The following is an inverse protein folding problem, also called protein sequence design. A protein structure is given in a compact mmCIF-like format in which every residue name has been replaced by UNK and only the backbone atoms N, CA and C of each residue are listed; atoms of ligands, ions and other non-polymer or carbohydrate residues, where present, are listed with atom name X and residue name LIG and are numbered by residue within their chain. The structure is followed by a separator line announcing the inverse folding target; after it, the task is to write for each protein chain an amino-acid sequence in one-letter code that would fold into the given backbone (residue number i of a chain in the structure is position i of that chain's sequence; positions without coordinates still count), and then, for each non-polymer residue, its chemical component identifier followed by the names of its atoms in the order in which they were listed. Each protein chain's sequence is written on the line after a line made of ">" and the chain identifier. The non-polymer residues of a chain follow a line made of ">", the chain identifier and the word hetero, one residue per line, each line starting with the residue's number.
data_IF_647202361455
#
_entry.id   IF_647202361455
#
_cell.length_a   1.000
_cell.length_b   1.000
_cell.length_c   1.000
_cell.angle_alpha   90.00
_cell.angle_beta   90.00
_cell.angle_gamma   90.00
#
_symmetry.space_group_name_H-M   'P 1'
#
loop_
_entity.id
_entity.type
_entity.pdbx_description
1 polymer ?
#
# COMPACT_ATOMS: atom_id res chain seq x y z
N UNK A 1 -33.60 36.59 22.55
CA UNK A 1 -32.64 35.76 23.13
C UNK A 1 -33.33 34.30 22.51
N UNK A 2 -33.94 34.27 21.45
CA UNK A 2 -34.38 32.76 21.00
C UNK A 2 -34.28 32.65 19.72
N UNK A 3 -33.46 33.20 18.86
CA UNK A 3 -33.05 33.24 17.38
C UNK A 3 -31.62 32.28 17.51
N UNK A 4 -31.12 32.33 18.34
CA UNK A 4 -29.48 31.55 18.54
C UNK A 4 -29.79 29.87 18.77
N UNK A 5 -31.04 29.52 19.07
CA UNK A 5 -31.00 27.68 19.31
C UNK A 5 -31.34 27.42 17.82
N UNK A 6 -31.95 28.03 17.18
CA UNK A 6 -32.62 27.40 15.79
C UNK A 6 -31.24 27.00 14.97
N UNK A 7 -30.06 27.07 15.05
CA UNK A 7 -29.05 26.89 14.29
C UNK A 7 -28.48 25.42 14.72
N UNK A 8 -28.68 25.08 16.22
CA UNK A 8 -28.35 23.81 16.62
C UNK A 8 -28.76 22.66 16.27
N UNK A 9 -30.15 22.87 15.66
CA UNK A 9 -31.18 21.87 15.55
C UNK A 9 -30.96 20.72 14.13
N UNK A 10 -30.21 22.06 13.40
CA UNK A 10 -30.74 21.53 11.96
C UNK A 10 -29.51 20.80 10.79
N UNK A 11 -28.03 20.93 12.34
CA UNK A 11 -26.94 20.23 12.15
C UNK A 11 -27.12 18.80 12.96
N UNK A 12 -28.27 17.78 13.80
CA UNK A 12 -28.28 17.24 14.41
C UNK A 12 -29.01 16.42 13.26
N UNK A 13 -30.02 16.77 12.15
CA UNK A 13 -30.30 15.76 11.16
C UNK A 13 -29.69 15.46 9.43
N UNK A 14 -28.62 15.85 9.70
CA UNK A 14 -28.03 15.04 8.58
C UNK A 14 -26.91 13.90 9.06
N UNK A 15 -27.10 13.29 10.20
CA UNK A 15 -26.38 12.15 10.27
C UNK A 15 -27.26 10.57 10.56
N UNK A 16 -28.20 10.60 9.40
CA UNK A 16 -29.07 9.24 9.49
C UNK A 16 -29.14 8.73 8.23
N UNK A 17 -27.87 8.59 7.32
CA UNK A 17 -27.93 7.01 6.17
C UNK A 17 -26.50 6.37 6.73
N UNK A 18 -26.53 5.68 7.77
CA UNK A 18 -25.96 4.15 8.13
C UNK A 18 -26.95 3.22 8.81
N UNK A 19 -28.18 3.04 8.38
CA UNK A 19 -28.63 1.90 9.19
C UNK A 19 -29.43 1.21 8.25
N UNK A 20 -29.34 0.40 7.63
CA UNK A 20 -30.27 -0.83 6.87
C UNK A 20 -30.51 -1.26 7.86
N UNK A 21 -32.17 -1.48 7.83
CA UNK A 21 -33.12 -2.10 9.10
C UNK A 21 -32.77 -3.42 8.67
N UNK A 22 -32.19 -4.63 9.53
CA UNK A 22 -32.21 -5.65 9.08
C UNK A 22 -31.09 -7.02 9.30
N UNK A 23 -29.69 -5.74 9.31
CA UNK A 23 -28.41 -6.49 8.93
C UNK A 23 -28.32 -6.49 10.39
N UNK A 24 -28.25 -8.03 10.91
CA UNK A 24 -27.32 -8.23 11.82
C UNK A 24 -26.06 -8.91 11.42
N UNK A 25 -24.89 -8.20 11.65
CA UNK A 25 -23.51 -8.88 11.33
C UNK A 25 -23.53 -9.91 12.10
N UNK A 26 -23.21 -11.70 11.35
CA UNK A 26 -23.15 -12.31 11.96
C UNK A 26 -21.98 -12.18 12.94
N UNK A 27 -21.82 -13.04 14.13
CA UNK A 27 -20.34 -12.87 15.06
C UNK A 27 -19.77 -13.32 13.79
N UNK A 28 -18.40 -12.34 14.16
CA UNK A 28 -17.43 -13.10 14.04
C UNK A 28 -16.62 -14.23 13.91
N UNK A 29 -17.05 -15.26 13.74
CA UNK A 29 -16.43 -16.62 14.15
C UNK A 29 -14.47 -16.22 13.92
N UNK A 30 -14.12 -16.36 14.90
CA UNK A 30 -12.67 -16.33 14.75
C UNK A 30 -11.77 -17.12 14.13
N UNK A 31 -12.70 -18.38 12.93
CA UNK A 31 -11.72 -18.99 12.39
C UNK A 31 -11.74 -17.80 11.15
N UNK A 32 -9.96 -17.39 11.37
CA UNK A 32 -9.37 -17.10 10.34
C UNK A 32 -9.17 -18.03 9.29
N UNK A 33 -9.45 -17.33 8.08
CA UNK A 33 -9.66 -18.31 7.04
C UNK A 33 -8.33 -18.93 6.97
N UNK A 34 -8.34 -20.38 6.70
CA UNK A 34 -7.41 -20.90 6.63
C UNK A 34 -7.36 -20.35 4.79
N UNK A 35 -6.48 -19.51 4.53
CA UNK A 35 -5.73 -19.06 3.18
C UNK A 35 -5.04 -20.29 2.65
N UNK A 36 -5.59 -20.94 1.87
CA UNK A 36 -5.60 -22.05 0.99
C UNK A 36 -5.01 -21.32 -0.45
N UNK A 37 -4.98 -20.06 0.19
CA UNK A 37 -3.99 -19.05 -0.98
C UNK A 37 -2.23 -19.91 -0.44
N UNK A 38 -1.95 -20.87 -1.30
CA UNK A 38 -0.60 -21.37 -0.93
C UNK A 38 0.02 -20.54 -0.09
N UNK A 39 1.11 -21.15 1.06
CA UNK A 39 2.02 -20.75 1.34
C UNK A 39 2.48 -19.20 1.19
N UNK A 40 2.06 -18.39 2.13
CA UNK A 40 2.03 -16.85 1.51
C UNK A 40 3.83 -16.78 1.48
N UNK A 41 4.39 -16.57 0.41
CA UNK A 41 5.61 -16.02 -0.04
C UNK A 41 6.60 -15.83 1.48
N UNK A 42 7.46 -16.11 1.90
CA UNK A 42 7.90 -15.33 3.04
C UNK A 42 8.40 -14.04 2.33
N UNK A 43 8.31 -13.00 2.82
CA UNK A 43 8.84 -11.61 2.32
C UNK A 43 10.35 -11.74 3.03
N UNK A 44 11.38 -11.45 2.09
CA UNK A 44 12.44 -11.00 3.32
C UNK A 44 12.23 -9.69 3.78
N UNK A 45 12.86 -9.48 4.30
CA UNK A 45 13.55 -8.15 5.48
C UNK A 45 14.42 -7.10 5.15
N UNK A 46 14.09 -5.95 5.88
CA UNK A 46 15.52 -4.71 5.56
C UNK A 46 16.40 -4.75 6.45
N UNK A 47 17.65 -4.52 6.54
CA UNK A 47 18.67 -5.08 7.62
C UNK A 47 18.86 -3.51 8.02
N UNK A 48 19.90 -3.55 9.11
CA UNK A 48 19.97 -1.86 9.63
C UNK A 48 20.74 -1.25 8.62
N UNK A 49 21.12 -1.44 7.79
CA UNK A 49 21.78 -0.57 6.85
C UNK A 49 21.05 -0.24 5.70
N UNK A 50 19.80 -0.53 5.65
CA UNK A 50 18.63 -0.51 4.82
C UNK A 50 18.77 -1.13 3.45
N UNK A 51 19.15 -2.60 3.31
CA UNK A 51 19.38 -3.31 2.15
C UNK A 51 18.18 -4.41 2.29
N UNK A 52 17.95 -4.64 1.36
CA UNK A 52 16.97 -5.74 1.41
C UNK A 52 17.73 -7.01 1.00
N UNK A 53 17.14 -8.08 2.33
CA UNK A 53 17.64 -9.58 2.48
C UNK A 53 16.50 -10.48 2.02
N UNK A 54 16.96 -10.93 0.51
CA UNK A 54 15.76 -11.78 0.09
C UNK A 54 15.84 -12.99 0.72
N UNK A 55 14.05 -13.26 1.17
CA UNK A 55 14.14 -14.63 1.64
C UNK A 55 14.41 -16.25 1.24
N UNK A 56 14.59 -17.26 1.40
CA UNK A 56 14.99 -18.78 1.02
C UNK A 56 14.05 -18.66 -0.06
N UNK A 57 12.31 -18.17 -0.19
CA UNK A 57 11.88 -18.62 -1.26
C UNK A 57 12.16 -17.86 -2.25
N UNK A 58 12.32 -16.30 -1.96
CA UNK A 58 12.72 -15.35 -3.21
C UNK A 58 13.55 -15.46 -3.85
N UNK A 59 14.60 -16.15 -3.59
CA UNK A 59 15.76 -16.45 -4.27
C UNK A 59 15.94 -17.69 -4.65
N UNK A 60 14.58 -18.30 -4.66
CA UNK A 60 14.48 -19.82 -5.52
C UNK A 60 13.51 -19.32 -6.94
N UNK A 61 13.01 -18.45 -6.94
CA UNK A 61 12.57 -17.48 -7.73
C UNK A 61 12.77 -17.55 -9.15
N UNK A 62 12.24 -17.69 -10.06
CA UNK A 62 12.61 -18.03 -11.71
C UNK A 62 12.96 -16.43 -11.87
N UNK A 63 13.74 -16.36 -13.36
CA UNK A 63 13.79 -15.06 -13.90
C UNK A 63 12.58 -14.48 -14.29
N UNK A 64 11.91 -15.34 -14.66
CA UNK A 64 10.65 -14.73 -15.26
C UNK A 64 9.48 -14.05 -14.22
N UNK A 65 9.36 -14.54 -13.09
CA UNK A 65 9.27 -14.49 -11.47
C UNK A 65 9.84 -13.19 -11.07
N UNK A 66 11.26 -13.21 -10.81
CA UNK A 66 12.15 -11.97 -10.72
C UNK A 66 11.85 -10.98 -11.04
N UNK A 67 11.83 -10.63 -12.62
CA UNK A 67 11.23 -9.98 -13.69
C UNK A 67 10.43 -9.16 -13.70
N UNK A 68 8.76 -10.37 -13.67
CA UNK A 68 7.72 -9.69 -13.44
C UNK A 68 7.28 -9.09 -11.93
N UNK A 69 7.90 -9.53 -11.15
CA UNK A 69 7.90 -8.71 -9.82
C UNK A 69 8.21 -7.43 -9.56
N UNK A 70 9.49 -7.37 -10.08
CA UNK A 70 10.56 -5.52 -10.27
C UNK A 70 9.44 -5.15 -10.86
N UNK A 71 8.81 -4.99 -12.11
CA UNK A 71 8.01 -4.81 -12.84
C UNK A 71 6.64 -4.48 -12.41
N UNK A 72 6.15 -5.09 -11.59
CA UNK A 72 5.01 -4.83 -10.55
C UNK A 72 5.66 -4.01 -9.39
N UNK A 73 6.44 -4.03 -8.76
CA UNK A 73 7.11 -2.75 -7.79
C UNK A 73 7.49 -1.37 -8.67
N UNK A 74 7.82 -1.60 -9.85
CA UNK A 74 8.31 -0.44 -10.37
C UNK A 74 6.75 0.43 -10.77
N UNK A 75 5.85 -0.15 -11.10
CA UNK A 75 4.40 0.28 -11.33
C UNK A 75 3.66 0.89 -10.31
N UNK A 76 3.70 0.00 -8.97
CA UNK A 76 3.52 0.62 -7.69
C UNK A 76 4.10 2.25 -7.31
N UNK A 77 5.61 1.92 -7.79
CA UNK A 77 6.22 3.26 -6.75
C UNK A 77 6.23 4.37 -7.58
N UNK A 78 5.61 4.29 -9.08
CA UNK A 78 5.55 5.36 -10.20
C UNK A 78 3.98 5.49 -9.79
N UNK A 79 3.01 4.82 -10.00
CA UNK A 79 1.85 5.13 -9.10
C UNK A 79 1.57 6.42 -7.94
N UNK A 80 2.60 5.90 -7.15
CA UNK A 80 2.59 6.55 -5.35
C UNK A 80 3.09 8.21 -5.73
N UNK A 81 4.12 8.42 -6.68
CA UNK A 81 4.50 9.31 -7.25
C UNK A 81 3.16 10.57 -7.77
N UNK A 82 2.56 9.88 -8.88
CA UNK A 82 1.26 10.63 -9.08
C UNK A 82 0.20 10.81 -8.77
N UNK A 83 0.26 10.50 -7.70
CA UNK A 83 -1.10 10.57 -6.42
C UNK A 83 -0.93 12.50 -5.95
N UNK A 84 -1.60 13.11 -6.23
CA UNK A 84 -1.94 14.45 -5.26
C UNK A 84 -1.89 13.60 -3.69
N UNK A 85 -0.99 14.61 -2.85
CA UNK A 85 -0.62 14.47 -1.49
C UNK A 85 -2.27 14.56 -0.82
N UNK A 86 -2.98 13.51 0.13
CA UNK A 86 -4.04 14.08 0.65
C UNK A 86 -3.94 15.27 1.35
N UNK A 87 -5.30 16.32 0.96
CA UNK A 87 -4.84 17.76 2.28
C UNK A 87 -4.47 17.74 3.73
N UNK A 88 -3.80 18.30 4.26
CA UNK A 88 -3.18 18.19 5.29
C UNK A 88 -4.34 18.00 6.71
N UNK A 89 -5.46 18.73 5.93
CA UNK A 89 -6.91 18.45 6.98
C UNK A 89 -7.27 17.09 7.45
N UNK A 90 -7.14 16.34 5.62
CA UNK A 90 -7.90 14.71 5.93
C UNK A 90 -6.46 13.81 6.01
N UNK A 91 -5.36 13.96 6.50
CA UNK A 91 -3.99 13.42 6.57
C UNK A 91 -4.38 13.44 8.31
N UNK A 92 -4.74 14.59 8.88
CA UNK A 92 -4.67 14.92 10.29
C UNK A 92 -5.89 14.06 10.69
N UNK A 93 -7.25 14.50 10.01
CA UNK A 93 -8.20 12.98 10.52
C UNK A 93 -8.37 11.78 10.39
N UNK A 94 -7.10 11.39 9.18
CA UNK A 94 -7.25 10.06 9.21
C UNK A 94 -6.14 9.36 10.48
N UNK A 95 -4.95 10.74 10.83
CA UNK A 95 -4.18 10.15 11.88
C UNK A 95 -4.62 10.18 13.33
N UNK A 96 -6.22 10.47 13.41
CA UNK A 96 -6.80 10.61 14.78
C UNK A 96 -7.71 9.15 14.60
N UNK A 97 -7.97 8.88 13.25
CA UNK A 97 -9.09 7.70 13.04
C UNK A 97 -8.12 6.49 13.45
N UNK A 98 -6.99 6.41 13.05
CA UNK A 98 -5.91 5.53 13.22
C UNK A 98 -5.89 5.23 14.62
N UNK A 99 -5.48 5.79 15.28
CA UNK A 99 -4.83 6.26 16.46
C UNK A 99 -6.15 5.03 17.50
N UNK A 100 -7.28 5.17 17.19
CA UNK A 100 -8.44 4.66 18.05
C UNK A 100 -8.67 3.40 17.31
N UNK A 101 -8.90 2.93 16.60
CA UNK A 101 -8.48 1.71 16.03
C UNK A 101 -7.98 0.77 15.45
N UNK A 102 -6.53 0.60 15.73
CA UNK A 102 -5.36 0.20 15.78
C UNK A 102 -5.02 0.00 14.38
N UNK A 103 -5.12 1.18 13.86
CA UNK A 103 -4.58 0.99 12.29
C UNK A 103 -3.24 1.27 12.18
N UNK A 104 -2.26 0.55 11.62
CA UNK A 104 -0.69 1.45 11.72
C UNK A 104 -0.64 2.19 11.14
N UNK A 105 0.24 3.22 11.45
CA UNK A 105 0.86 4.54 11.04
C UNK A 105 1.81 3.94 10.08
N UNK A 106 1.35 3.35 9.49
CA UNK A 106 2.43 2.90 8.25
C UNK A 106 1.99 3.89 6.90
N UNK A 107 1.19 4.50 6.87
CA UNK A 107 0.55 5.48 6.04
C UNK A 107 1.07 7.23 5.89
N UNK A 108 2.00 7.29 7.05
CA UNK A 108 2.37 8.59 7.80
C UNK A 108 4.00 8.37 6.93
N UNK A 109 4.63 7.34 6.97
CA UNK A 109 6.14 7.33 6.51
C UNK A 109 5.86 6.88 4.71
N UNK A 110 5.53 7.75 4.15
CA UNK A 110 6.00 7.69 2.40
C UNK A 110 7.17 7.23 1.84
N UNK A 111 8.21 8.07 2.54
CA UNK A 111 9.63 8.13 2.09
C UNK A 111 9.86 6.77 2.67
N UNK A 112 9.75 6.65 3.77
CA UNK A 112 10.49 5.38 4.21
C UNK A 112 9.79 3.75 3.51
N UNK A 113 8.14 3.47 3.26
CA UNK A 113 7.87 2.82 2.23
C UNK A 113 8.43 2.88 0.61
N UNK A 114 8.74 4.09 0.36
CA UNK A 114 9.61 4.14 -0.58
C UNK A 114 10.65 3.70 -0.72
N UNK A 115 11.83 3.85 0.32
CA UNK A 115 12.99 3.56 -0.01
C UNK A 115 13.14 1.60 -0.01
N UNK A 116 12.46 1.46 1.34
CA UNK A 116 11.79 -0.34 1.34
C UNK A 116 11.66 -0.82 0.19
N UNK A 117 10.69 -0.35 -0.57
CA UNK A 117 10.19 -1.14 -1.56
C UNK A 117 11.31 -0.81 -2.66
N UNK A 118 12.23 -0.03 -2.84
CA UNK A 118 13.06 0.46 -3.50
C UNK A 118 14.46 -0.61 -3.61
N UNK A 119 14.41 -0.50 -2.12
CA UNK A 119 16.14 -1.56 -1.48
C UNK A 119 15.09 -3.16 -2.13
N UNK A 120 13.83 -3.40 -1.93
CA UNK A 120 13.86 -4.61 -2.32
C UNK A 120 13.88 -4.79 -3.89
N UNK A 121 13.31 -3.96 -5.30
CA UNK A 121 14.13 -4.09 -6.48
C UNK A 121 15.42 -4.38 -6.74
N UNK A 122 15.80 -3.32 -5.59
CA UNK A 122 17.56 -3.54 -6.41
C UNK A 122 17.89 -4.90 -5.52
N UNK A 123 17.67 -5.42 -5.05
CA UNK A 123 17.75 -6.69 -4.28
C UNK A 123 17.35 -7.88 -5.28
N UNK A 124 16.21 -7.45 -6.20
CA UNK A 124 15.39 -8.40 -7.44
C UNK A 124 16.74 -8.49 -8.40
N UNK A 125 16.66 -6.82 -8.63
CA UNK A 125 17.78 -7.31 -10.30
C UNK A 125 19.10 -7.77 -9.88
N UNK A 126 19.55 -7.42 -8.91
CA UNK A 126 21.32 -8.21 -8.40
C UNK A 126 20.68 -9.65 -8.74
N UNK A 127 19.63 -10.18 -7.96
CA UNK A 127 19.68 -11.55 -8.55
C UNK A 127 19.12 -11.91 -9.42
N UNK A 128 18.82 -11.26 -10.48
CA UNK A 128 18.70 -11.53 -11.87
C UNK A 128 19.77 -11.89 -12.37
N UNK A 129 20.67 -10.65 -12.32
CA UNK A 129 22.22 -10.88 -12.45
C UNK A 129 22.95 -11.95 -11.96
N UNK A 130 22.75 -12.18 -10.98
CA UNK A 130 23.40 -13.51 -10.57
C UNK A 130 22.94 -14.97 -11.45
N UNK A 131 21.65 -15.12 -11.69
CA UNK A 131 21.07 -15.76 -12.28
C UNK A 131 21.59 -15.92 -13.54
N UNK A 132 22.15 -14.70 -14.68
CA UNK A 132 22.86 -14.39 -15.93
C UNK A 132 21.22 -13.87 -16.58
N UNK A 133 20.86 -13.21 -16.07
CA UNK A 133 18.86 -13.10 -16.68
C UNK A 133 19.28 -11.35 -16.82
N UNK A 134 18.44 -11.16 -17.93
CA UNK A 134 18.79 -9.04 -18.12
C UNK A 134 18.22 -9.03 -17.03
N UNK A 135 19.46 -7.65 -16.33
CA UNK A 135 18.51 -6.69 -15.84
C UNK A 135 18.19 -5.80 -15.90
N UNK A 136 17.12 -5.32 -15.41
CA UNK A 136 16.37 -3.78 -15.60
C UNK A 136 16.86 -3.05 -14.65
N UNK A 137 17.02 -1.71 -15.70
CA UNK A 137 17.62 -0.14 -15.28
C UNK A 137 16.15 0.49 -14.71
N UNK A 138 16.03 0.03 -13.07
CA UNK A 138 15.06 0.66 -12.32
C UNK A 138 14.76 2.33 -12.55
N UNK A 139 16.01 2.80 -12.21
CA UNK A 139 15.93 4.40 -11.94
C UNK A 139 16.08 4.89 -14.21
N UNK A 140 16.37 4.30 -15.33
CA UNK A 140 15.54 4.97 -16.00
C UNK A 140 13.61 4.51 -16.10
N UNK A 141 13.20 3.31 -15.59
CA UNK A 141 12.18 2.77 -15.45
C UNK A 141 11.32 3.41 -14.43
N UNK A 142 11.85 4.27 -13.20
CA UNK A 142 11.06 4.95 -12.71
C UNK A 142 11.03 6.02 -13.17
N UNK A 143 12.11 7.01 -13.46
CA UNK A 143 12.12 8.63 -14.57
C UNK A 143 10.81 8.31 -15.80
N UNK A 144 10.60 7.08 -16.19
CA UNK A 144 9.67 7.37 -17.51
C UNK A 144 8.36 8.26 -17.18
N UNK A 145 8.20 9.23 -17.98
CA UNK A 145 7.04 9.69 -17.65
C UNK A 145 5.75 8.43 -17.71
N UNK A 146 5.03 9.10 -17.12
CA UNK A 146 3.15 8.26 -17.18
C UNK A 146 2.89 8.25 -18.47
N UNK A 147 2.49 7.22 -19.12
CA UNK A 147 2.03 6.99 -20.54
C UNK A 147 0.59 7.58 -20.22
N UNK A 148 0.42 8.66 -21.21
CA UNK A 148 -0.97 9.76 -21.46
C UNK A 148 -2.11 8.49 -21.84
N UNK A 149 -3.23 8.92 -21.54
CA UNK A 149 -4.84 7.69 -21.62
C UNK A 149 -4.45 7.94 -22.77
N UNK A 150 -4.64 6.05 -23.01
CA UNK A 150 -4.16 5.40 -24.38
C UNK A 150 -6.05 5.63 -25.12
N UNK A 151 -6.17 6.48 -26.14
CA UNK A 151 -7.24 6.69 -26.89
C UNK A 151 -7.44 5.25 -27.60
N UNK A 152 -8.85 4.73 -27.17
CA UNK A 152 -9.36 3.74 -27.53
C UNK A 152 -10.66 4.13 -28.30
#
# INVERSE_FOLDING_TARGET
>A
MLARLSVLAALLLLASCAAVPGYSPPPLDDKKPKSSFGKALESGDVDADGRYEMSATEKQMDCKRLAGSIQIGITRLRDGVGREEPSTVSSSAQKLTTSVFGGSAKSADRQGVYARERAKLDAYNSELGAKGCPMIDIDAELARPPEGPKKY
#
